data_IF_629109501272
#
_entry.id   IF_629109501272
#
_cell.length_a   1.000
_cell.length_b   1.000
_cell.length_c   1.000
_cell.angle_alpha   90.00
_cell.angle_beta   90.00
_cell.angle_gamma   90.00
#
_symmetry.space_group_name_H-M   'P 1'
#
loop_
_entity.id
_entity.type
_entity.pdbx_description
1 polymer ?
#
# COMPACT_ATOMS: atom_id res chain seq x y z
N UNK A 1 27.63 50.22 0.97
CA UNK A 1 27.19 50.39 2.59
C UNK A 1 26.31 49.95 2.86
N UNK A 2 25.77 49.64 4.18
CA UNK A 2 24.29 48.78 4.83
C UNK A 2 23.81 47.81 4.15
N UNK A 3 23.49 46.50 5.17
CA UNK A 3 23.19 46.48 6.57
C UNK A 3 23.39 45.28 7.10
N UNK A 4 23.89 44.62 7.65
CA UNK A 4 23.71 42.95 8.14
C UNK A 4 23.15 43.34 9.59
N UNK A 5 21.82 42.30 9.50
CA UNK A 5 20.72 42.54 10.56
C UNK A 5 21.17 40.58 11.03
N UNK A 6 21.92 41.29 12.52
CA UNK A 6 22.09 39.81 13.15
C UNK A 6 20.92 39.48 14.06
N UNK A 7 20.04 38.67 13.23
CA UNK A 7 18.96 38.32 14.41
C UNK A 7 19.20 36.85 15.65
N UNK A 8 19.38 37.43 16.77
CA UNK A 8 19.81 36.68 17.82
C UNK A 8 18.53 35.30 17.68
N UNK A 9 18.89 34.34 18.07
CA UNK A 9 17.88 32.90 18.18
C UNK A 9 18.38 32.90 19.55
N UNK A 10 17.45 32.92 20.75
CA UNK A 10 17.81 32.22 21.95
C UNK A 10 17.31 31.04 21.87
N UNK A 11 18.30 30.26 22.63
CA UNK A 11 17.88 28.87 22.56
C UNK A 11 17.21 28.37 23.90
N UNK A 12 16.05 28.37 24.22
CA UNK A 12 15.21 27.81 25.29
C UNK A 12 15.11 26.28 25.79
N UNK A 13 16.09 25.83 26.38
CA UNK A 13 16.25 24.21 26.81
C UNK A 13 14.85 24.30 27.76
N UNK A 14 13.64 23.52 27.40
CA UNK A 14 13.00 23.28 28.18
C UNK A 14 12.93 21.31 28.47
N UNK A 15 13.66 21.13 29.35
CA UNK A 15 14.13 19.51 30.27
C UNK A 15 12.45 19.27 30.95
N UNK A 16 12.08 18.42 30.24
CA UNK A 16 10.90 17.01 30.83
C UNK A 16 11.59 16.09 31.27
N UNK A 17 12.33 15.15 32.56
CA UNK A 17 11.18 15.09 33.75
C UNK A 17 11.03 13.71 33.47
N UNK A 18 12.28 12.74 34.45
CA UNK A 18 11.41 11.41 34.64
C UNK A 18 10.32 10.78 34.99
N UNK A 19 9.84 10.07 34.33
CA UNK A 19 8.52 9.67 34.83
C UNK A 19 9.02 8.20 35.41
N UNK A 20 10.22 7.58 36.19
CA UNK A 20 9.95 6.13 36.58
C UNK A 20 8.86 5.58 37.22
N UNK A 21 8.11 4.63 36.16
CA UNK A 21 6.95 4.04 36.90
C UNK A 21 6.25 2.92 36.32
N UNK A 22 6.84 1.62 36.62
CA UNK A 22 5.96 0.20 37.20
C UNK A 22 6.19 -0.71 35.87
N UNK A 23 7.34 -1.64 36.50
CA UNK A 23 7.33 -2.79 36.02
C UNK A 23 5.55 -3.90 36.19
N UNK A 24 4.71 -4.02 34.62
CA UNK A 24 4.60 -5.47 35.40
C UNK A 24 4.82 -6.51 34.58
N UNK A 25 5.65 -7.39 35.43
CA UNK A 25 5.96 -8.75 34.94
C UNK A 25 4.72 -9.61 34.81
N UNK A 26 3.64 -10.02 33.46
CA UNK A 26 2.87 -10.42 33.41
C UNK A 26 3.50 -12.06 32.06
N UNK A 27 4.10 -12.72 33.08
CA UNK A 27 4.71 -13.95 32.44
C UNK A 27 3.30 -15.06 32.16
N UNK A 28 3.38 -14.91 31.16
CA UNK A 28 2.22 -15.97 30.48
C UNK A 28 3.17 -17.06 29.52
N UNK A 29 4.12 -17.49 30.22
CA UNK A 29 4.45 -19.20 29.08
C UNK A 29 3.57 -20.19 28.94
N UNK A 30 2.86 -19.61 27.61
CA UNK A 30 2.41 -20.80 26.79
C UNK A 30 3.51 -22.35 26.37
N UNK A 31 3.34 -23.17 27.36
CA UNK A 31 4.46 -24.19 26.70
C UNK A 31 3.73 -24.80 25.88
N UNK A 32 3.22 -24.63 24.72
CA UNK A 32 2.78 -25.47 23.56
C UNK A 32 4.29 -26.78 23.41
N UNK A 33 4.14 -27.80 23.77
CA UNK A 33 4.83 -29.25 22.84
C UNK A 33 4.96 -28.95 21.72
N UNK A 34 6.10 -29.00 21.75
CA UNK A 34 7.11 -29.19 20.04
C UNK A 34 6.91 -31.05 20.24
N UNK A 35 5.91 -31.50 19.31
CA UNK A 35 6.15 -33.10 19.49
C UNK A 35 7.07 -33.45 17.98
N UNK A 36 7.53 -34.26 17.93
CA UNK A 36 8.92 -34.58 16.51
C UNK A 36 7.55 -34.83 15.51
N UNK A 37 7.75 -33.99 14.20
CA UNK A 37 7.04 -34.06 13.21
C UNK A 37 8.05 -35.26 12.45
N UNK A 38 7.71 -37.17 12.84
CA UNK A 38 7.29 -37.92 11.95
C UNK A 38 6.34 -38.47 11.44
N UNK A 39 6.58 -38.79 10.00
CA UNK A 39 5.47 -39.69 9.88
C UNK A 39 4.41 -39.17 9.05
N UNK A 40 3.99 -39.65 7.93
CA UNK A 40 3.08 -39.41 7.12
C UNK A 40 1.89 -40.43 7.61
N UNK A 41 0.65 -39.79 7.79
CA UNK A 41 -0.55 -40.41 7.81
C UNK A 41 -1.50 -40.04 6.94
N UNK A 42 -2.09 -40.85 5.82
CA UNK A 42 -3.01 -40.09 5.28
C UNK A 42 -4.27 -40.81 5.86
N UNK A 43 -4.93 -39.71 6.54
CA UNK A 43 -6.43 -40.31 7.28
C UNK A 43 -7.42 -40.63 6.44
N UNK A 44 -7.55 -42.07 6.20
CA UNK A 44 -8.47 -42.21 5.25
C UNK A 44 -10.46 -42.35 6.06
N UNK A 45 -10.56 -41.83 7.27
CA UNK A 45 -11.12 -41.95 8.30
C UNK A 45 -12.73 -40.85 7.93
N UNK A 46 -13.29 -41.45 6.84
CA UNK A 46 -14.56 -40.55 6.91
C UNK A 46 -15.58 -40.68 8.38
N UNK A 47 -15.46 -39.97 9.26
CA UNK A 47 -16.22 -39.67 10.45
C UNK A 47 -18.34 -39.94 9.64
N UNK A 48 -18.79 -40.32 9.92
CA UNK A 48 -20.28 -39.94 9.57
C UNK A 48 -20.53 -39.31 10.88
N UNK A 49 -20.70 -38.00 10.58
CA UNK A 49 -21.49 -37.10 11.63
C UNK A 49 -20.62 -35.80 11.60
N UNK A 50 -19.40 -35.27 11.06
CA UNK A 50 -19.08 -33.73 10.74
C UNK A 50 -20.12 -33.31 10.25
N UNK A 51 -20.22 -31.74 11.12
CA UNK A 51 -20.81 -30.93 9.96
C UNK A 51 -20.12 -30.44 8.65
N UNK A 52 -20.56 -30.76 7.91
CA UNK A 52 -20.04 -30.10 6.22
C UNK A 52 -20.74 -28.94 6.41
N UNK A 53 -21.08 -28.28 7.91
CA UNK A 53 -21.28 -26.42 7.83
C UNK A 53 -20.01 -26.48 7.78
N UNK A 54 -19.88 -25.49 6.53
CA UNK A 54 -18.74 -24.75 5.73
C UNK A 54 -19.07 -23.57 6.99
N UNK A 55 -17.69 -23.55 7.79
CA UNK A 55 -16.98 -22.25 8.54
C UNK A 55 -16.89 -21.25 7.62
N UNK A 56 -17.99 -20.70 7.33
CA UNK A 56 -18.37 -19.07 6.74
C UNK A 56 -17.35 -17.99 7.16
N UNK A 57 -16.66 -18.86 8.04
CA UNK A 57 -16.31 -17.84 9.21
C UNK A 57 -15.36 -16.57 8.66
N UNK A 58 -16.24 -15.41 9.09
CA UNK A 58 -16.04 -14.37 9.04
C UNK A 58 -15.09 -13.32 7.97
N UNK A 59 -15.02 -13.65 7.13
CA UNK A 59 -13.74 -13.53 5.99
C UNK A 59 -13.74 -12.32 5.41
N UNK A 60 -15.19 -11.20 5.69
CA UNK A 60 -15.40 -10.47 4.39
C UNK A 60 -16.06 -9.11 5.41
N UNK A 61 -16.09 -8.83 7.20
CA UNK A 61 -16.21 -7.74 7.50
C UNK A 61 -15.22 -6.46 7.25
N UNK A 62 -14.15 -6.69 6.89
CA UNK A 62 -12.89 -5.65 6.51
C UNK A 62 -13.09 -4.72 6.20
N UNK A 63 -14.49 -4.79 5.19
CA UNK A 63 -14.09 -3.65 3.87
C UNK A 63 -15.91 -3.12 4.05
N UNK A 64 -16.41 -3.55 5.25
CA UNK A 64 -17.51 -3.00 5.07
C UNK A 64 -17.72 -2.05 6.19
N UNK A 65 -17.48 -0.75 5.10
CA UNK A 65 -17.47 0.52 6.45
C UNK A 65 -18.73 0.91 7.16
N UNK A 66 -19.61 0.27 7.15
CA UNK A 66 -20.78 0.86 8.30
C UNK A 66 -21.44 1.54 7.39
N UNK A 67 -22.81 1.76 6.39
CA UNK A 67 -23.43 2.32 6.05
C UNK A 67 -25.03 2.06 5.53
N UNK A 68 -25.42 3.09 4.58
CA UNK A 68 -26.87 2.26 4.05
C UNK A 68 -26.72 1.46 2.92
N UNK A 69 -25.08 0.77 2.43
CA UNK A 69 -25.43 0.31 1.53
C UNK A 69 -23.76 -0.43 1.93
N UNK A 70 -23.50 -1.80 1.21
CA UNK A 70 -22.03 -2.03 0.52
C UNK A 70 -21.21 -1.69 -0.87
N UNK A 71 -20.44 -1.09 -0.89
CA UNK A 71 -19.72 -0.57 -1.80
C UNK A 71 -18.81 -1.71 -2.75
N UNK A 72 -18.61 -2.67 -2.03
CA UNK A 72 -17.95 -3.94 -3.03
C UNK A 72 -19.11 -4.48 -3.72
N UNK A 73 -20.59 -4.66 -3.24
CA UNK A 73 -21.50 -5.44 -3.52
C UNK A 73 -22.24 -4.39 -4.48
N UNK A 74 -22.33 -3.24 -4.29
CA UNK A 74 -23.25 -2.32 -4.75
C UNK A 74 -24.75 -2.90 -4.58
N UNK A 75 -25.31 -2.57 -3.31
CA UNK A 75 -26.36 -3.61 -2.66
C UNK A 75 -27.46 -2.76 -2.77
N UNK A 76 -27.65 -1.51 -3.63
CA UNK A 76 -28.57 -0.52 -3.27
C UNK A 76 -30.31 -0.97 -4.14
N UNK A 77 -30.68 -0.71 -3.29
CA UNK A 77 -32.42 -1.28 -3.89
C UNK A 77 -33.10 -1.43 -4.64
N UNK A 78 -32.91 0.24 -5.41
CA UNK A 78 -33.09 1.04 -6.53
C UNK A 78 -32.70 0.79 -8.08
N UNK A 79 -33.17 -0.07 -8.83
CA UNK A 79 -32.35 0.25 -10.39
C UNK A 79 -32.10 1.64 -10.40
N UNK A 80 -30.77 1.50 -10.91
CA UNK A 80 -29.86 2.71 -11.69
C UNK A 80 -28.71 3.37 -10.33
N UNK A 81 -29.33 3.15 -9.35
CA UNK A 81 -28.48 3.36 -8.13
C UNK A 81 -27.37 2.58 -7.99
N UNK A 82 -26.02 3.29 -7.61
CA UNK A 82 -24.99 2.74 -7.04
C UNK A 82 -24.73 3.10 -5.60
N UNK A 83 -23.52 2.39 -5.05
CA UNK A 83 -23.42 2.63 -3.45
C UNK A 83 -22.19 3.88 -3.55
N UNK A 84 -21.81 5.02 -2.92
CA UNK A 84 -20.82 5.47 -2.98
C UNK A 84 -20.31 6.07 -1.64
N UNK A 85 -19.22 6.16 -1.49
CA UNK A 85 -18.37 6.74 0.04
C UNK A 85 -18.27 8.30 -0.04
N UNK A 86 -18.96 8.64 1.41
CA UNK A 86 -19.10 9.49 1.64
C UNK A 86 -19.11 9.91 2.68
N UNK A 87 -18.80 10.85 3.70
CA UNK A 87 -17.84 11.43 5.08
C UNK A 87 -18.70 10.70 6.15
N UNK A 88 -20.04 10.30 5.89
CA UNK A 88 -20.59 9.80 6.51
C UNK A 88 -20.71 8.46 6.42
N UNK A 89 -20.27 7.74 5.10
CA UNK A 89 -20.03 6.06 4.94
C UNK A 89 -20.98 5.76 3.48
N UNK A 90 -20.83 4.93 3.35
CA UNK A 90 -21.42 4.45 1.99
C UNK A 90 -22.85 4.71 2.50
N UNK A 91 -23.64 5.44 0.65
CA UNK A 91 -24.88 5.83 0.08
C UNK A 91 -25.35 5.52 -1.11
N UNK A 92 -26.31 4.92 -0.83
CA UNK A 92 -27.19 5.12 -2.60
C UNK A 92 -27.27 6.58 -3.01
N UNK A 93 -26.91 6.49 -3.91
CA UNK A 93 -26.96 7.41 -4.92
C UNK A 93 -27.36 7.32 -6.65
N UNK A 94 -28.36 8.31 -7.23
CA UNK A 94 -28.37 7.74 -8.57
C UNK A 94 -27.13 7.77 -9.32
N UNK A 95 -26.57 6.50 -10.09
CA UNK A 95 -25.60 6.48 -10.79
C UNK A 95 -25.52 7.47 -12.07
N UNK A 96 -24.60 7.30 -12.18
CA UNK A 96 -24.06 8.22 -13.66
C UNK A 96 -23.96 7.39 -14.76
N UNK A 97 -22.96 7.58 -16.01
CA UNK A 97 -23.09 6.83 -17.14
C UNK A 97 -21.29 6.54 -17.35
N UNK A 98 -20.55 7.19 -16.59
CA UNK A 98 -19.18 7.37 -16.89
C UNK A 98 -18.49 5.66 -16.57
N UNK A 99 -17.90 5.43 -17.73
CA UNK A 99 -17.52 3.83 -17.86
C UNK A 99 -16.30 3.85 -16.90
N UNK A 100 -15.55 2.82 -16.54
CA UNK A 100 -14.23 2.57 -16.28
C UNK A 100 -12.62 3.35 -16.73
N UNK A 101 -11.97 4.08 -16.00
CA UNK A 101 -11.11 5.18 -16.91
C UNK A 101 -11.32 6.43 -17.25
N UNK A 102 -13.22 6.91 -17.30
CA UNK A 102 -13.58 7.35 -18.00
C UNK A 102 -13.37 9.02 -16.77
N UNK A 103 -13.07 10.18 -17.44
CA UNK A 103 -13.14 11.09 -16.37
C UNK A 103 -14.67 11.24 -15.06
N UNK A 104 -14.54 11.97 -14.26
CA UNK A 104 -15.67 12.22 -13.60
C UNK A 104 -15.82 13.14 -12.67
N UNK A 105 -16.58 14.52 -13.13
CA UNK A 105 -16.55 15.45 -12.26
C UNK A 105 -16.76 15.14 -10.03
N UNK A 106 -17.60 14.54 -10.03
CA UNK A 106 -18.53 14.28 -8.89
C UNK A 106 -18.79 12.77 -8.60
N UNK A 107 -19.00 12.16 -7.37
CA UNK A 107 -18.96 10.50 -6.94
C UNK A 107 -19.40 9.95 -7.81
N UNK A 108 -20.96 10.12 -7.76
CA UNK A 108 -21.72 9.76 -8.45
C UNK A 108 -21.73 9.47 -10.48
N UNK A 109 -21.13 9.97 -11.08
CA UNK A 109 -20.84 10.59 -12.08
C UNK A 109 -20.44 9.15 -12.92
N UNK A 110 -19.96 8.02 -12.29
CA UNK A 110 -19.62 6.92 -12.52
C UNK A 110 -20.63 5.64 -12.66
N UNK A 111 -20.71 5.32 -13.34
CA UNK A 111 -22.02 3.77 -13.66
C UNK A 111 -21.52 3.05 -12.45
N UNK A 112 -22.86 2.70 -11.65
CA UNK A 112 -22.78 1.05 -10.87
C UNK A 112 -21.62 0.38 -10.56
N UNK A 113 -21.22 0.19 -9.32
CA UNK A 113 -19.94 -0.82 -9.13
C UNK A 113 -18.62 0.07 -9.24
N UNK A 114 -18.53 1.36 -9.65
CA UNK A 114 -18.01 2.46 -9.72
C UNK A 114 -18.15 3.38 -8.71
N UNK A 115 -16.65 4.01 -8.41
CA UNK A 115 -16.13 5.27 -7.52
C UNK A 115 -15.69 6.25 -8.30
N UNK A 116 -15.88 7.47 -8.18
CA UNK A 116 -15.20 8.72 -8.62
C UNK A 116 -13.69 8.93 -7.56
N UNK A 117 -12.29 8.87 -8.42
CA UNK A 117 -10.92 8.70 -7.76
C UNK A 117 -10.43 9.31 -8.02
N UNK A 118 -9.86 10.48 -7.48
CA UNK A 118 -8.67 11.90 -7.55
C UNK A 118 -7.64 11.10 -7.40
N UNK A 119 -6.86 10.62 -8.64
CA UNK A 119 -5.52 10.48 -7.84
C UNK A 119 -4.54 11.82 -7.69
N UNK A 120 -3.70 11.67 -7.17
CA UNK A 120 -2.66 12.93 -6.74
C UNK A 120 -2.21 13.36 -8.06
N UNK A 121 -2.35 13.29 -9.60
CA UNK A 121 -1.79 13.05 -10.69
C UNK A 121 -2.55 13.64 -11.81
N UNK A 122 -4.11 13.05 -11.36
CA UNK A 122 -4.60 13.30 -12.67
C UNK A 122 -5.95 13.69 -12.73
N UNK A 123 -7.16 14.01 -13.73
CA UNK A 123 -8.30 14.16 -13.29
C UNK A 123 -9.16 12.78 -12.54
N UNK A 124 -9.97 13.10 -11.52
CA UNK A 124 -10.65 12.02 -11.22
C UNK A 124 -11.34 11.09 -12.06
N UNK A 125 -11.16 9.73 -11.98
CA UNK A 125 -11.97 9.01 -13.02
C UNK A 125 -12.49 7.44 -12.14
N UNK A 126 -13.39 7.10 -13.39
CA UNK A 126 -14.18 6.40 -12.55
C UNK A 126 -13.05 4.97 -12.41
N UNK A 127 -13.03 3.98 -10.97
CA UNK A 127 -12.61 3.33 -10.85
C UNK A 127 -13.14 2.39 -10.05
N UNK A 128 -13.22 0.48 -10.58
CA UNK A 128 -13.61 0.01 -9.61
C UNK A 128 -13.15 -0.22 -8.30
N UNK A 129 -13.72 -0.15 -6.90
CA UNK A 129 -13.49 -0.22 -5.55
C UNK A 129 -12.79 -1.54 -5.28
N UNK A 130 -12.33 -2.35 -4.10
CA UNK A 130 -11.44 -3.34 -4.09
C UNK A 130 -11.44 -3.49 -2.67
N UNK A 131 -11.04 -4.59 -1.66
CA UNK A 131 -10.58 -5.22 -0.85
C UNK A 131 -9.24 -5.25 -0.84
N UNK A 132 -8.84 -4.38 0.30
CA UNK A 132 -6.88 -5.22 0.28
C UNK A 132 -6.65 -6.33 0.63
N UNK A 133 -7.76 -6.60 2.27
CA UNK A 133 -7.62 -7.63 2.56
C UNK A 133 -8.10 -8.97 2.00
N UNK A 134 -8.70 -9.18 0.64
CA UNK A 134 -9.24 -10.07 0.01
C UNK A 134 -8.12 -10.69 -0.58
N UNK A 135 -7.26 -9.53 -0.98
CA UNK A 135 -6.31 -9.86 -2.24
C UNK A 135 -6.14 -8.85 -3.39
N UNK A 136 -7.63 -8.41 -3.09
CA UNK A 136 -8.17 -7.77 -4.57
C UNK A 136 -8.51 -8.61 -5.01
N UNK A 137 -9.15 -9.37 -5.02
CA UNK A 137 -10.36 -10.49 -5.29
C UNK A 137 -11.34 -9.96 -6.49
N UNK A 138 -11.90 -8.85 -6.30
CA UNK A 138 -12.80 -8.09 -6.66
C UNK A 138 -12.45 -7.09 -8.12
N UNK A 139 -10.74 -7.40 -8.21
CA UNK A 139 -10.23 -6.23 -9.30
C UNK A 139 -9.87 -7.76 -10.60
N UNK A 140 -9.90 -6.74 -11.75
CA UNK A 140 -10.07 -7.26 -13.53
C UNK A 140 -8.44 -8.36 -12.87
N UNK A 141 -8.24 -9.25 -13.48
CA UNK A 141 -7.06 -9.78 -13.61
C UNK A 141 -5.68 -9.09 -14.09
N UNK A 142 -4.64 -8.85 -13.48
CA UNK A 142 -3.59 -8.34 -13.74
C UNK A 142 -3.11 -6.79 -13.01
N UNK A 143 -4.71 -6.41 -12.41
CA UNK A 143 -5.07 -5.24 -11.42
C UNK A 143 -4.81 -5.57 -10.18
N UNK A 144 -3.79 -4.52 -9.53
CA UNK A 144 -3.83 -4.66 -7.74
C UNK A 144 -4.97 -3.55 -7.08
N UNK A 145 -5.02 -3.98 -6.17
CA UNK A 145 -5.96 -3.54 -5.16
C UNK A 145 -5.16 -2.32 -4.46
N UNK A 146 -5.62 -1.23 -4.52
CA UNK A 146 -4.24 -0.10 -3.84
C UNK A 146 -5.19 0.84 -2.90
N UNK A 147 -4.78 0.39 -1.86
CA UNK A 147 -5.35 1.37 -0.61
C UNK A 147 -5.55 2.65 -0.78
N UNK A 148 -6.48 3.12 -0.10
CA UNK A 148 -6.28 4.98 0.24
C UNK A 148 -5.96 4.93 1.50
N UNK A 149 -4.57 6.00 1.70
CA UNK A 149 -3.97 6.20 2.65
C UNK A 149 -4.99 6.49 4.20
N UNK A 150 -6.05 7.00 3.62
CA UNK A 150 -7.09 7.77 4.70
C UNK A 150 -8.54 6.88 4.89
N UNK A 151 -8.46 6.14 3.88
CA UNK A 151 -10.11 5.52 4.29
C UNK A 151 -9.69 4.26 5.08
N UNK A 152 -11.18 4.42 5.81
CA UNK A 152 -11.33 3.42 6.66
C UNK A 152 -11.95 1.62 6.11
N UNK A 153 -11.39 0.47 6.91
CA UNK A 153 -11.96 -0.10 6.37
C UNK A 153 -10.91 -1.43 5.08
N UNK A 154 -9.54 -0.85 4.86
CA UNK A 154 -8.87 -1.94 4.04
C UNK A 154 -9.39 -1.32 2.48
N UNK A 155 -10.12 -0.94 2.35
CA UNK A 155 -11.17 -0.22 1.27
C UNK A 155 -9.71 0.34 0.27
N UNK A 156 -9.43 -0.09 -1.35
CA UNK A 156 -8.88 0.18 -2.00
C UNK A 156 -9.59 0.56 -3.33
N UNK A 157 -8.67 0.82 -4.35
CA UNK A 157 -9.22 0.91 -6.10
C UNK A 157 -8.54 0.14 -6.76
N UNK A 158 -9.03 -0.52 -8.03
CA UNK A 158 -8.25 -1.23 -9.22
C UNK A 158 -7.65 -0.82 -10.02
N UNK A 159 -6.30 -1.14 -10.34
CA UNK A 159 -5.20 -0.30 -11.04
C UNK A 159 -4.34 -0.76 -11.39
N UNK A 160 -4.53 -0.99 -12.73
CA UNK A 160 -3.49 -2.11 -13.52
C UNK A 160 -1.88 -1.01 -13.42
N UNK A 161 -0.82 -1.66 -13.08
CA UNK A 161 0.45 -1.58 -13.07
C UNK A 161 0.92 -1.30 -14.59
N UNK A 162 1.65 -0.25 -14.63
CA UNK A 162 2.50 0.30 -16.09
C UNK A 162 3.71 -0.63 -16.22
N UNK A 163 4.04 -0.83 -17.35
CA UNK A 163 4.97 -1.24 -17.88
C UNK A 163 6.08 -0.11 -17.56
N UNK A 164 7.02 0.47 -17.03
CA UNK A 164 7.68 1.52 -16.46
C UNK A 164 9.10 1.13 -16.24
N UNK A 165 10.21 1.09 -16.64
CA UNK A 165 11.47 0.94 -15.63
C UNK A 165 11.91 2.25 -14.60
N UNK A 166 11.79 1.08 -13.09
CA UNK A 166 11.66 2.10 -11.52
C UNK A 166 13.95 2.46 -11.74
N UNK A 167 14.32 1.53 -12.25
CA UNK A 167 15.89 1.47 -12.45
C UNK A 167 16.21 2.82 -13.23
N UNK A 168 15.89 2.54 -14.38
CA UNK A 168 16.26 3.93 -15.64
C UNK A 168 15.16 4.80 -15.73
N UNK A 169 14.26 5.21 -14.71
CA UNK A 169 13.27 5.41 -15.21
C UNK A 169 12.52 6.16 -16.10
N UNK A 170 12.03 4.96 -16.81
CA UNK A 170 11.65 4.96 -18.69
C UNK A 170 10.45 4.43 -18.68
N UNK A 171 9.30 4.66 -19.75
CA UNK A 171 8.27 4.19 -19.85
C UNK A 171 6.84 5.12 -19.44
N UNK A 172 7.56 6.22 -18.32
CA UNK A 172 6.69 6.88 -18.20
C UNK A 172 6.89 8.68 -18.49
N UNK A 173 5.81 9.33 -18.68
CA UNK A 173 5.59 10.96 -19.25
C UNK A 173 6.32 11.59 -18.82
N UNK A 174 6.57 12.70 -19.05
CA UNK A 174 7.26 14.03 -18.77
C UNK A 174 6.53 14.39 -17.67
N UNK A 175 7.09 14.58 -16.25
CA UNK A 175 6.79 14.78 -14.97
C UNK A 175 6.66 13.81 -14.39
N UNK A 176 6.40 12.64 -14.65
CA UNK A 176 6.08 11.47 -13.96
C UNK A 176 7.26 10.20 -13.51
N UNK A 177 7.16 9.81 -12.15
CA UNK A 177 8.45 8.69 -12.07
C UNK A 177 7.59 7.61 -12.16
N UNK A 178 8.43 6.50 -12.28
CA UNK A 178 8.30 5.09 -12.28
C UNK A 178 8.34 4.55 -10.56
N UNK A 179 7.82 4.16 -10.05
CA UNK A 179 7.49 3.82 -8.92
C UNK A 179 6.92 2.66 -8.42
N UNK A 180 7.42 1.80 -7.26
CA UNK A 180 7.12 0.87 -6.59
C UNK A 180 6.18 0.67 -5.89
N UNK A 181 4.70 0.24 -6.46
CA UNK A 181 3.59 0.51 -5.70
C UNK A 181 2.78 -0.26 -5.06
N UNK A 182 3.18 -1.64 -4.88
CA UNK A 182 3.37 -3.19 -4.10
C UNK A 182 4.06 -3.85 -4.00
N UNK A 183 4.39 -4.73 -3.01
CA UNK A 183 5.38 -5.36 -2.35
C UNK A 183 5.68 -6.69 -3.02
N UNK A 184 4.70 -6.63 -4.55
CA UNK A 184 5.12 -7.84 -5.24
C UNK A 184 6.68 -7.11 -6.28
N UNK A 185 6.91 -5.95 -6.45
CA UNK A 185 7.04 -5.06 -7.29
C UNK A 185 6.73 -4.56 -8.06
N UNK A 186 5.64 -4.90 -8.00
CA UNK A 186 4.67 -4.10 -9.24
C UNK A 186 5.05 -2.73 -9.25
N UNK A 187 4.82 -2.27 -10.43
CA UNK A 187 5.69 -0.51 -10.51
C UNK A 187 4.70 0.54 -11.61
N UNK A 188 4.16 1.44 -11.20
CA UNK A 188 3.20 2.40 -11.79
C UNK A 188 3.78 3.81 -12.19
N UNK A 189 3.20 4.96 -13.40
CA UNK A 189 3.90 5.91 -13.32
C UNK A 189 2.73 6.56 -12.51
N UNK A 190 3.25 7.77 -11.40
CA UNK A 190 3.02 8.86 -10.56
C UNK A 190 3.62 9.90 -10.70
N UNK A 191 2.62 11.18 -11.11
CA UNK A 191 3.15 12.21 -11.12
C UNK A 191 3.27 12.65 -9.78
N UNK A 192 4.15 14.20 -9.35
CA UNK A 192 3.97 14.68 -7.93
C UNK A 192 4.93 13.98 -6.85
N UNK A 193 5.64 13.04 -7.60
CA UNK A 193 6.94 12.28 -6.44
C UNK A 193 7.83 12.94 -6.46
N UNK A 194 7.63 13.92 -5.76
CA UNK A 194 8.82 15.46 -5.59
C UNK A 194 9.89 14.80 -4.41
N UNK A 195 9.72 13.79 -3.78
CA UNK A 195 10.93 13.07 -3.27
C UNK A 195 12.54 13.65 -3.49
N UNK A 196 13.23 14.19 -2.70
CA UNK A 196 14.40 14.78 -3.12
C UNK A 196 15.54 13.94 -2.30
N UNK A 197 14.93 13.04 -1.14
CA UNK A 197 16.13 12.39 -0.48
C UNK A 197 16.78 11.17 -1.35
N UNK A 198 17.95 10.96 -1.46
CA UNK A 198 18.61 10.42 -2.60
C UNK A 198 19.61 9.03 -1.40
N UNK A 199 20.10 8.37 -2.16
CA UNK A 199 20.91 7.15 -1.48
C UNK A 199 21.25 7.46 0.18
N UNK A 200 20.73 6.32 1.32
CA UNK A 200 20.60 6.76 2.82
C UNK A 200 20.07 7.90 3.39
N UNK A 201 19.26 8.51 2.45
CA UNK A 201 18.32 9.74 3.43
C UNK A 201 17.49 9.19 4.05
N UNK A 202 16.83 9.60 5.46
CA UNK A 202 15.85 9.13 5.75
C UNK A 202 14.72 9.24 5.43
N UNK A 203 13.70 8.18 5.37
CA UNK A 203 12.63 7.96 5.26
C UNK A 203 11.48 7.81 5.68
N UNK A 204 10.23 7.62 5.56
CA UNK A 204 8.96 6.67 6.06
C UNK A 204 8.20 5.75 5.18
N UNK A 205 8.35 4.75 5.54
CA UNK A 205 7.52 3.60 4.86
C UNK A 205 5.96 4.04 3.68
N UNK A 206 5.01 4.74 4.47
CA UNK A 206 4.05 5.48 3.63
C UNK A 206 4.50 6.87 2.68
N UNK A 207 5.66 7.54 3.02
CA UNK A 207 5.98 9.00 2.46
C UNK A 207 6.73 9.21 1.02
N UNK A 208 6.29 9.19 -0.02
CA UNK A 208 6.99 9.37 -1.13
C UNK A 208 8.29 10.45 -0.89
N UNK A 209 9.01 10.49 0.08
CA UNK A 209 10.30 11.12 0.01
C UNK A 209 11.71 10.80 -0.59
N UNK A 210 11.83 10.28 -1.19
CA UNK A 210 12.62 9.46 -1.89
C UNK A 210 12.42 9.62 -3.27
N UNK A 211 13.64 10.27 -3.75
CA UNK A 211 13.53 10.61 -5.09
C UNK A 211 13.10 9.47 -6.32
N UNK A 212 13.28 9.98 -7.31
CA UNK A 212 12.52 9.24 -8.54
C UNK A 212 13.80 7.86 -8.85
N UNK A 213 13.79 6.95 -8.93
CA UNK A 213 15.17 5.71 -9.10
C UNK A 213 15.18 5.56 -7.65
N UNK A 214 14.49 5.52 -6.52
CA UNK A 214 14.83 5.25 -5.00
C UNK A 214 13.98 5.00 -4.29
N UNK A 215 13.65 3.49 -3.43
CA UNK A 215 12.85 2.89 -2.37
C UNK A 215 12.99 3.39 -0.95
N UNK A 216 12.65 3.58 -0.44
CA UNK A 216 12.12 3.71 1.32
C UNK A 216 12.19 2.03 2.09
N UNK A 217 13.93 1.90 2.33
CA UNK A 217 13.78 -0.04 2.91
C UNK A 217 14.24 0.76 4.66
N UNK A 218 13.24 -0.12 5.41
CA UNK A 218 13.59 -0.49 6.55
C UNK A 218 14.26 -1.82 7.02
N UNK A 219 15.88 -1.89 7.59
CA UNK A 219 16.59 -2.99 8.06
C UNK A 219 15.31 -3.25 9.35
N UNK A 220 15.62 -4.82 9.33
CA UNK A 220 14.77 -5.32 10.57
C UNK A 220 14.84 -4.91 11.73
N UNK A 221 16.50 -3.83 11.80
CA UNK A 221 16.82 -3.31 12.98
C UNK A 221 17.22 -1.96 12.56
N UNK A 222 16.51 -0.55 12.82
CA UNK A 222 17.12 0.67 12.38
C UNK A 222 16.19 1.43 11.75
N UNK A 223 16.83 2.78 11.41
CA UNK A 223 15.73 3.94 10.89
C UNK A 223 15.68 3.41 9.19
N UNK A 224 14.55 3.60 8.59
CA UNK A 224 14.03 3.48 6.86
C UNK A 224 15.01 4.53 6.19
N UNK A 225 15.51 4.10 5.42
CA UNK A 225 16.35 5.10 4.20
C UNK A 225 16.60 4.74 2.93
N UNK A 226 16.21 5.44 1.92
CA UNK A 226 16.17 5.32 0.70
C UNK A 226 17.04 5.07 -0.16
N UNK A 227 17.11 3.87 -0.51
CA UNK A 227 18.03 2.57 -1.59
C UNK A 227 17.77 3.42 -2.89
N UNK A 228 18.60 3.23 -3.88
CA UNK A 228 18.50 3.34 -5.09
C UNK A 228 18.40 2.28 -6.10
N UNK A 229 17.38 1.92 -6.86
CA UNK A 229 17.37 1.00 -7.57
C UNK A 229 18.51 0.28 -8.43
N UNK A 230 18.41 -0.76 -8.20
CA UNK A 230 19.58 -1.72 -9.26
C UNK A 230 19.06 -2.93 -9.68
N UNK A 231 20.12 -3.54 -10.40
CA UNK A 231 19.53 -4.49 -11.46
C UNK A 231 20.66 -5.56 -11.14
N UNK A 232 20.31 -6.54 -10.14
CA UNK A 232 21.53 -7.79 -9.46
C UNK A 232 21.50 -8.50 -10.53
N UNK A 233 21.20 -9.13 -11.87
CA UNK A 233 21.65 -9.59 -12.77
C UNK A 233 22.70 -8.63 -14.02
N UNK A 234 22.76 -7.35 -13.92
CA UNK A 234 22.98 -6.99 -14.95
C UNK A 234 24.36 -5.97 -14.38
N UNK A 235 24.23 -5.60 -13.15
CA UNK A 235 25.37 -4.81 -12.71
C UNK A 235 25.37 -4.69 -11.02
N UNK A 236 25.75 -5.85 -10.45
CA UNK A 236 25.97 -5.82 -9.16
C UNK A 236 26.49 -5.05 -8.60
N UNK A 237 27.55 -4.28 -8.91
CA UNK A 237 28.37 -3.39 -8.53
C UNK A 237 27.98 -1.81 -9.07
N UNK A 238 26.85 -1.43 -9.41
CA UNK A 238 26.21 -0.59 -9.71
C UNK A 238 25.82 0.69 -8.44
N UNK A 239 25.91 0.42 -7.01
CA UNK A 239 25.89 0.60 -6.14
C UNK A 239 26.63 1.75 -6.07
N UNK A 240 27.96 2.00 -6.24
CA UNK A 240 29.05 2.96 -5.61
C UNK A 240 29.71 1.74 -4.39
N UNK A 241 31.00 2.71 -3.94
CA UNK A 241 31.76 1.75 -3.11
C UNK A 241 31.03 1.62 -1.56
N UNK A 242 30.75 0.54 -0.85
CA UNK A 242 30.60 0.19 0.18
C UNK A 242 28.86 -0.76 0.32
N UNK A 243 28.14 -0.32 -1.52
CA UNK A 243 26.61 -0.56 -1.15
C UNK A 243 27.32 -2.05 -2.07
N UNK A 244 26.00 -3.10 -2.19
CA UNK A 244 25.70 -3.98 -3.10
C UNK A 244 24.46 -3.90 -3.12
N UNK A 245 24.40 -4.38 -4.81
CA UNK A 245 22.68 -4.22 -5.21
C UNK A 245 22.45 -5.89 -4.48
N UNK A 246 21.54 -5.68 -3.74
CA UNK A 246 20.98 -6.77 -2.90
C UNK A 246 19.18 -6.75 -3.82
N UNK A 247 18.96 -8.20 -3.76
CA UNK A 247 17.25 -8.34 -4.30
C UNK A 247 16.41 -8.08 -2.95
N UNK A 248 15.69 -7.96 -3.51
CA UNK A 248 14.26 -7.60 -2.35
C UNK A 248 13.46 -8.61 -2.57
N UNK A 249 12.65 -9.52 -1.75
CA UNK A 249 12.07 -10.32 -1.30
C UNK A 249 10.66 -9.79 -1.98
N UNK A 250 9.97 -10.98 -2.75
CA UNK A 250 8.93 -10.65 -3.43
C UNK A 250 9.06 -10.36 -4.97
N UNK A 251 9.98 -8.80 -4.92
CA UNK A 251 10.43 -8.49 -6.02
C UNK A 251 10.45 -9.49 -7.29
N UNK A 252 9.98 -8.80 -8.55
CA UNK A 252 10.81 -9.40 -10.00
C UNK A 252 12.60 -9.95 -9.86
N UNK A 253 12.84 -11.04 -10.42
CA UNK A 253 14.48 -11.26 -10.33
C UNK A 253 15.98 -9.39 -10.49
N UNK A 254 15.07 -9.23 -11.69
CA UNK A 254 15.75 -7.48 -11.95
C UNK A 254 15.84 -6.44 -11.46
N UNK A 255 14.93 -6.49 -10.24
CA UNK A 255 14.96 -5.43 -9.38
C UNK A 255 15.20 -5.86 -7.75
N UNK A 256 16.07 -4.72 -7.55
CA UNK A 256 16.96 -5.00 -6.04
C UNK A 256 16.89 -3.48 -5.72
N UNK A 257 17.95 -3.53 -4.95
CA UNK A 257 18.23 -1.84 -3.76
C UNK A 257 19.24 -1.99 -3.72
N UNK A 258 20.24 -0.95 -3.93
CA UNK A 258 21.55 -0.72 -3.29
C UNK A 258 21.32 -0.13 -1.79
N UNK A 259 22.29 -1.47 -0.88
CA UNK A 259 22.01 -1.22 0.32
C UNK A 259 23.98 -1.84 0.99
N UNK A 260 23.72 -0.84 1.97
CA UNK A 260 25.35 -1.61 2.68
C UNK A 260 25.25 -3.25 2.99
N UNK A 261 26.60 -3.69 2.67
CA UNK A 261 26.98 -4.87 3.32
C UNK A 261 26.64 -5.46 4.70
#
# INVERSE_FOLDING_TARGET
MRTLLFLSLSLSLVACGDDDGGRADGGGRDSGMVTPMDGGGIDTGTMPGVDSGIDSGGGSSDCNVGGSCNLLANDCTTAGEGCYLTSDGPVCAAAGTASEGEPCPSLNDCREGLGCFRTADGPATCRRLCCRSSGGAECPLGDLCLGFTDAPGNLGFCRTPSSCNPIEQTGCDAGEACVVIAGDGSVDCLTGVTGSLTQGGDCMPDDARCAAGFICLGPMAGPNFCARFCDPAVTPDSCGEGLVCNRIDGFPANLGACAPM
#
